data_IF_076146890019
#
_entry.id   IF_076146890019
#
_cell.length_a   1.000
_cell.length_b   1.000
_cell.length_c   1.000
_cell.angle_alpha   90.00
_cell.angle_beta   90.00
_cell.angle_gamma   90.00
#
_symmetry.space_group_name_H-M   'P 1'
#
loop_
_entity.id
_entity.type
_entity.pdbx_description
1 polymer ?
#
# COMPACT_ATOMS: atom_id res chain seq x y z
N UNK A 1 -10.17 -48.09 10.24
CA UNK A 1 -10.87 -47.09 10.39
C UNK A 1 -10.18 -46.14 11.28
N UNK A 2 -9.02 -46.33 12.25
CA UNK A 2 -8.63 -45.10 13.33
C UNK A 2 -7.61 -44.77 12.29
N UNK A 3 -6.93 -45.11 11.41
CA UNK A 3 -5.48 -44.39 10.55
C UNK A 3 -6.35 -43.48 9.54
N UNK A 4 -7.60 -43.91 9.21
CA UNK A 4 -7.61 -42.70 8.22
C UNK A 4 -8.78 -41.48 8.82
N UNK A 5 -9.01 -41.56 10.16
CA UNK A 5 -9.51 -40.71 10.80
C UNK A 5 -8.59 -39.45 11.27
N UNK A 6 -7.53 -40.40 11.28
CA UNK A 6 -6.17 -39.23 11.92
C UNK A 6 -5.69 -38.31 10.68
N UNK A 7 -6.09 -39.29 9.06
CA UNK A 7 -5.54 -38.68 8.08
C UNK A 7 -6.47 -37.96 7.74
N UNK A 8 -7.47 -37.77 8.30
CA UNK A 8 -8.32 -36.63 7.85
C UNK A 8 -8.23 -35.19 8.23
N UNK A 9 -7.61 -35.62 9.69
CA UNK A 9 -7.99 -34.57 11.23
C UNK A 9 -6.41 -33.58 10.61
N UNK A 10 -5.38 -34.31 9.97
CA UNK A 10 -4.00 -33.81 9.86
C UNK A 10 -4.66 -32.75 8.63
N UNK A 11 -5.17 -33.39 7.46
CA UNK A 11 -5.59 -33.00 6.04
C UNK A 11 -6.34 -31.39 6.54
N UNK A 12 -7.33 -31.47 7.76
CA UNK A 12 -7.99 -30.88 7.44
C UNK A 12 -7.54 -29.44 8.62
N UNK A 13 -6.26 -29.72 9.41
CA UNK A 13 -5.65 -29.14 10.12
C UNK A 13 -4.68 -28.03 9.44
N UNK A 14 -4.21 -28.78 8.06
CA UNK A 14 -3.44 -28.30 6.89
C UNK A 14 -4.39 -27.47 6.14
N UNK A 15 -5.63 -27.63 5.85
CA UNK A 15 -6.34 -26.74 5.10
C UNK A 15 -6.50 -25.26 5.98
N UNK A 16 -6.98 -25.06 7.23
CA UNK A 16 -7.15 -24.60 8.01
C UNK A 16 -6.09 -23.52 8.24
N UNK A 17 -4.77 -24.24 8.55
CA UNK A 17 -3.50 -23.08 8.49
C UNK A 17 -3.60 -22.60 7.27
N UNK A 18 -3.60 -22.96 6.17
CA UNK A 18 -3.72 -22.37 4.81
C UNK A 18 -4.57 -20.78 4.45
N UNK A 19 -5.94 -21.75 4.84
CA UNK A 19 -7.02 -20.25 4.93
C UNK A 19 -6.45 -19.57 5.76
N UNK A 20 -6.56 -19.73 6.79
CA UNK A 20 -5.86 -18.27 7.88
C UNK A 20 -5.02 -17.51 7.15
N UNK A 21 -3.38 -18.32 6.95
CA UNK A 21 -2.74 -17.00 6.17
C UNK A 21 -3.29 -16.26 5.13
N UNK A 22 -4.02 -16.93 4.08
CA UNK A 22 -4.92 -16.39 2.93
C UNK A 22 -5.34 -14.72 3.58
N UNK A 23 -6.32 -15.41 4.44
CA UNK A 23 -7.19 -14.25 5.18
C UNK A 23 -6.08 -13.29 5.97
N UNK A 24 -5.08 -13.57 6.76
CA UNK A 24 -4.04 -12.53 7.28
C UNK A 24 -4.01 -11.75 6.54
N UNK A 25 -3.37 -12.13 5.09
CA UNK A 25 -2.27 -11.44 4.19
C UNK A 25 -3.59 -10.07 3.23
N UNK A 26 -4.84 -10.88 3.13
CA UNK A 26 -5.53 -9.56 2.54
C UNK A 26 -6.12 -8.66 3.32
N UNK A 27 -6.44 -8.84 4.85
CA UNK A 27 -6.78 -8.35 6.18
C UNK A 27 -5.33 -6.87 6.15
N UNK A 28 -4.27 -7.61 5.92
CA UNK A 28 -3.29 -6.88 5.98
C UNK A 28 -3.18 -5.58 5.29
N UNK A 29 -3.58 -5.76 4.14
CA UNK A 29 -3.54 -5.02 2.41
C UNK A 29 -4.27 -4.31 2.68
N UNK A 30 -5.45 -4.65 2.77
CA UNK A 30 -6.96 -3.88 3.30
C UNK A 30 -6.63 -2.72 4.42
N UNK A 31 -5.84 -3.01 5.76
CA UNK A 31 -5.68 -2.24 6.75
C UNK A 31 -4.35 -1.30 6.38
N UNK A 32 -3.46 -1.66 5.58
CA UNK A 32 -2.15 -0.73 4.86
C UNK A 32 -3.04 0.27 3.97
N UNK A 33 -3.71 -0.27 2.81
CA UNK A 33 -4.35 1.05 2.25
C UNK A 33 -4.96 1.58 3.17
N UNK A 34 -6.28 1.26 4.35
CA UNK A 34 -6.73 2.47 4.92
C UNK A 34 -5.67 3.50 5.63
N UNK A 35 -4.41 2.96 6.27
CA UNK A 35 -3.65 3.51 7.06
C UNK A 35 -2.87 4.67 5.73
N UNK A 36 -2.49 4.26 4.72
CA UNK A 36 -2.65 5.24 3.41
C UNK A 36 -2.83 6.56 2.95
N UNK A 37 -4.75 5.76 3.38
CA UNK A 37 -5.79 6.58 3.14
C UNK A 37 -5.86 7.95 3.84
N UNK A 38 -5.99 7.52 5.29
CA UNK A 38 -5.51 8.32 6.60
C UNK A 38 -4.37 8.91 6.33
N UNK A 39 -3.11 8.74 5.97
CA UNK A 39 -1.93 9.56 6.50
C UNK A 39 -2.00 10.28 5.32
N UNK A 40 -2.39 10.57 4.00
CA UNK A 40 -2.61 11.07 2.59
C UNK A 40 -3.45 12.20 3.18
N UNK A 41 -4.73 12.29 4.00
CA UNK A 41 -5.15 13.06 4.55
C UNK A 41 -4.31 13.96 5.39
N UNK A 42 -4.35 13.56 6.34
CA UNK A 42 -2.77 14.40 7.56
C UNK A 42 -2.11 14.81 7.16
N UNK A 43 -1.14 14.27 6.09
CA UNK A 43 -0.19 15.20 5.89
C UNK A 43 -0.49 16.48 4.48
N UNK A 44 -1.61 16.25 3.73
CA UNK A 44 -2.35 17.18 3.44
C UNK A 44 -2.04 17.56 2.28
N UNK A 45 -1.37 15.70 1.33
CA UNK A 45 -1.11 15.84 -0.21
C UNK A 45 -2.20 15.78 -1.04
N UNK A 46 -2.47 16.67 -2.36
CA UNK A 46 -3.24 16.79 -2.80
C UNK A 46 -3.65 15.17 -3.74
N UNK A 47 -4.95 15.08 -3.54
CA UNK A 47 -4.77 13.88 -4.86
C UNK A 47 -6.60 14.18 -5.22
N UNK A 48 -6.53 13.71 -6.46
CA UNK A 48 -8.43 13.64 -7.03
C UNK A 48 -8.90 12.36 -6.25
N UNK A 49 -8.05 11.27 -5.93
CA UNK A 49 -8.63 10.22 -5.50
C UNK A 49 -8.08 9.49 -4.89
N UNK A 50 -7.60 9.70 -3.34
CA UNK A 50 -7.31 9.29 -2.33
C UNK A 50 -7.15 7.61 -1.87
N UNK A 51 -8.11 6.51 -2.95
CA UNK A 51 -8.52 5.22 -2.93
C UNK A 51 -7.15 5.07 -4.30
N UNK A 52 -7.46 5.55 -5.81
CA UNK A 52 -6.83 5.15 -6.44
C UNK A 52 -5.27 5.53 -6.93
N UNK A 53 -5.14 6.56 -5.61
CA UNK A 53 -3.92 7.09 -5.61
C UNK A 53 -2.41 5.73 -4.49
N UNK A 54 -3.55 5.98 -3.36
CA UNK A 54 -3.11 4.49 -2.57
C UNK A 54 -2.42 3.10 -3.44
N UNK A 55 -3.75 3.15 -4.28
CA UNK A 55 -3.93 1.73 -5.11
C UNK A 55 -2.46 2.24 -6.02
N UNK A 56 -2.22 2.87 -6.62
CA UNK A 56 -1.42 3.58 -7.77
C UNK A 56 0.08 3.07 -6.87
N UNK A 57 0.45 3.65 -5.52
CA UNK A 57 1.24 3.43 -4.35
C UNK A 57 1.70 1.78 -4.54
N UNK A 58 0.56 1.35 -4.05
CA UNK A 58 1.13 -0.15 -3.98
C UNK A 58 1.60 -0.59 -5.50
N UNK A 59 1.45 -0.21 -6.07
CA UNK A 59 2.18 -0.74 -8.10
C UNK A 59 3.17 -0.84 -7.63
N UNK A 60 3.53 0.69 -7.70
CA UNK A 60 4.88 1.93 -8.13
C UNK A 60 5.77 1.64 -7.23
N UNK A 61 5.43 1.67 -5.99
CA UNK A 61 6.57 1.31 -4.48
C UNK A 61 6.10 0.37 -3.80
N UNK A 62 5.69 -0.68 -4.12
CA UNK A 62 5.33 -1.80 -3.17
C UNK A 62 6.55 -1.89 -1.37
N UNK A 63 7.75 -1.75 -2.08
CA UNK A 63 8.65 -1.48 -0.65
C UNK A 63 8.38 -0.67 0.08
N UNK A 64 7.84 0.58 -0.31
CA UNK A 64 7.57 2.34 1.02
C UNK A 64 6.39 1.85 1.55
N UNK A 65 5.55 0.97 0.94
CA UNK A 65 4.33 0.66 1.01
C UNK A 65 4.31 -0.47 2.03
N UNK A 66 4.74 -1.64 1.83
CA UNK A 66 4.16 -2.42 2.44
C UNK A 66 5.26 -2.12 3.89
N UNK A 67 6.93 -1.77 4.06
CA UNK A 67 7.46 -1.32 4.65
C UNK A 67 6.93 -0.56 6.35
N UNK A 68 6.58 0.45 5.54
CA UNK A 68 5.91 1.18 6.18
C UNK A 68 4.33 1.27 6.50
N UNK A 69 3.85 0.11 6.53
CA UNK A 69 2.45 -0.43 6.76
C UNK A 69 1.35 0.51 6.10
N UNK A 70 2.04 1.01 4.69
CA UNK A 70 0.76 2.50 4.38
C UNK A 70 1.00 3.75 4.94
N UNK A 71 1.65 3.94 5.76
CA UNK A 71 1.67 5.19 5.87
C UNK A 71 3.37 5.59 5.60
N UNK A 72 2.82 6.39 4.27
CA UNK A 72 4.19 6.82 3.16
C UNK A 72 3.50 8.44 2.93
N UNK A 73 2.63 8.89 3.50
CA UNK A 73 2.40 11.00 3.55
C UNK A 73 4.04 11.66 3.49
N UNK A 74 5.01 10.98 4.16
CA UNK A 74 5.97 11.54 5.43
C UNK A 74 7.00 11.59 4.07
N UNK A 75 7.17 10.21 3.68
CA UNK A 75 7.58 10.34 2.71
C UNK A 75 7.54 11.32 0.97
N UNK A 76 6.75 10.97 0.78
CA UNK A 76 5.74 11.69 -0.26
C UNK A 76 6.04 13.11 -0.39
N UNK A 77 5.59 13.50 0.98
CA UNK A 77 5.83 15.42 1.04
C UNK A 77 7.80 15.08 0.58
N UNK A 78 8.47 14.51 1.25
CA UNK A 78 10.16 14.58 0.93
C UNK A 78 10.25 14.99 -0.67
N UNK A 79 9.39 13.41 -1.35
CA UNK A 79 10.10 13.59 -2.45
C UNK A 79 9.28 14.93 -3.27
N UNK A 80 8.37 15.37 -3.35
CA UNK A 80 7.37 16.46 -3.54
C UNK A 80 8.55 17.67 -3.51
N UNK A 81 8.91 17.76 -2.53
CA UNK A 81 9.93 19.21 -1.64
C UNK A 81 11.03 18.91 -2.98
N UNK A 82 11.66 17.87 -2.97
CA UNK A 82 12.91 17.71 -3.89
C UNK A 82 12.42 17.38 -5.15
N UNK A 83 11.34 17.31 -5.97
CA UNK A 83 10.94 17.38 -7.31
C UNK A 83 11.65 19.15 -8.04
N UNK A 84 12.52 18.81 -9.14
CA UNK A 84 12.94 19.73 -9.21
C UNK A 84 11.94 21.35 -9.63
N UNK A 85 12.23 22.43 -9.47
CA UNK A 85 11.09 23.45 -9.72
C UNK A 85 11.10 23.68 -11.17
N UNK A 86 9.62 23.20 -11.79
CA UNK A 86 9.60 23.86 -13.05
C UNK A 86 9.98 24.85 -13.28
N UNK A 87 11.05 25.06 -14.08
CA UNK A 87 11.69 26.38 -14.73
C UNK A 87 10.35 26.69 -15.42
N UNK A 88 10.00 27.33 -14.86
CA UNK A 88 8.93 28.67 -15.47
C UNK A 88 9.76 29.33 -16.52
N UNK A 89 9.25 28.65 -18.14
CA UNK A 89 9.58 29.80 -19.50
C UNK A 89 9.74 30.82 -18.90
N UNK A 90 11.28 31.55 -19.18
CA UNK A 90 11.48 32.99 -19.30
C UNK A 90 11.00 33.79 -20.60
N UNK A 91 10.14 34.52 -20.16
CA UNK A 91 9.17 35.00 -21.48
C UNK A 91 10.53 35.53 -22.25
N UNK A 92 10.74 35.72 -23.35
CA UNK A 92 11.70 36.45 -24.26
C UNK A 92 11.09 37.36 -24.62
N UNK A 93 11.97 38.84 -24.58
CA UNK A 93 11.80 39.97 -24.69
C UNK A 93 11.48 40.43 -26.30
N UNK A 94 10.19 40.70 -26.53
CA UNK A 94 9.77 40.87 -27.53
C UNK A 94 10.59 41.98 -28.50
N UNK A 95 10.81 42.00 -28.95
CA UNK A 95 12.04 42.86 -29.95
C UNK A 95 10.75 44.28 -31.06
#
# INVERSE_FOLDING_TARGET
MRGTNILLFIIALVLSLFLGLQIEEQYRDVRYLNNCKKDIKANGIQTNDVTAYCAGLVRQDPYLFTYNRGNVGKYLRERTSEAPKKTVPKSEPKK
#
